data_IF_549896679353
#
_entry.id   IF_549896679353
#
_cell.length_a   1.000
_cell.length_b   1.000
_cell.length_c   1.000
_cell.angle_alpha   90.00
_cell.angle_beta   90.00
_cell.angle_gamma   90.00
#
_symmetry.space_group_name_H-M   'P 1'
#
loop_
_entity.id
_entity.type
_entity.pdbx_description
1 polymer ?
#
# COMPACT_ATOMS: atom_id res chain seq x y z
N UNK A 1 -0.20 0.47 -6.68
CA UNK A 1 0.43 1.37 -5.74
C UNK A 1 1.92 1.13 -5.24
N UNK A 2 2.70 1.34 -6.10
CA UNK A 2 4.16 1.37 -5.74
C UNK A 2 4.62 2.30 -4.84
N UNK A 3 5.51 1.66 -3.92
CA UNK A 3 6.23 2.76 -3.24
C UNK A 3 7.99 2.96 -4.08
N UNK A 4 8.62 3.53 -3.33
CA UNK A 4 10.24 3.59 -4.22
C UNK A 4 10.94 2.40 -3.86
N UNK A 5 10.52 1.36 -3.99
CA UNK A 5 11.15 0.11 -3.86
C UNK A 5 10.20 -0.71 -4.79
N UNK A 6 9.65 -0.19 -5.64
CA UNK A 6 8.86 -1.04 -6.24
C UNK A 6 9.16 -1.24 -7.82
N UNK A 7 9.73 -2.03 -8.54
CA UNK A 7 10.15 -2.50 -9.79
C UNK A 7 9.28 -1.98 -10.98
N UNK A 8 10.10 -1.31 -11.78
CA UNK A 8 9.25 -0.59 -13.11
C UNK A 8 8.60 -2.44 -14.40
N UNK A 9 9.30 -3.28 -13.18
CA UNK A 9 8.82 -4.67 -14.23
C UNK A 9 7.45 -5.01 -13.74
N UNK A 10 7.22 -4.95 -12.32
CA UNK A 10 6.01 -4.93 -11.47
C UNK A 10 4.68 -3.98 -11.79
N UNK A 11 5.11 -2.41 -11.92
CA UNK A 11 4.03 -1.78 -12.35
C UNK A 11 4.10 -2.16 -13.92
N UNK A 12 4.41 -2.18 -14.86
CA UNK A 12 4.41 -2.71 -16.48
C UNK A 12 3.38 -3.73 -16.78
N UNK A 13 3.53 -4.73 -15.94
CA UNK A 13 3.04 -5.81 -16.02
C UNK A 13 1.96 -5.94 -15.52
N UNK A 14 1.30 -4.23 -14.34
CA UNK A 14 -0.05 -4.44 -13.42
C UNK A 14 -0.90 -3.41 -14.75
N UNK A 15 0.05 -2.95 -15.74
CA UNK A 15 -0.59 -1.69 -16.37
C UNK A 15 -1.30 -2.56 -17.66
N UNK A 16 -0.30 -3.29 -18.14
CA UNK A 16 -0.77 -4.31 -19.08
C UNK A 16 -2.00 -5.29 -19.37
N UNK A 17 -1.92 -5.90 -17.96
CA UNK A 17 -2.83 -6.64 -17.43
C UNK A 17 -4.33 -5.90 -17.34
N UNK A 18 -4.02 -4.83 -16.80
CA UNK A 18 -5.61 -3.90 -16.83
C UNK A 18 -6.02 -3.32 -18.26
N UNK A 19 -5.02 -3.37 -19.17
CA UNK A 19 -5.10 -3.32 -20.65
C UNK A 19 -6.06 -4.05 -20.79
N UNK A 20 -5.21 -5.42 -20.64
CA UNK A 20 -5.95 -6.68 -21.39
C UNK A 20 -7.58 -6.64 -21.11
N UNK A 21 -7.80 -6.34 -19.89
CA UNK A 21 -8.93 -6.82 -19.24
C UNK A 21 -9.95 -5.59 -19.31
N UNK A 22 -9.83 -4.25 -19.80
CA UNK A 22 -9.94 -3.52 -20.25
C UNK A 22 -10.77 -2.51 -18.77
N UNK A 23 -9.81 -2.71 -17.33
CA UNK A 23 -10.55 -1.97 -16.68
C UNK A 23 -9.50 -0.52 -16.05
N UNK A 24 -9.97 0.23 -15.34
CA UNK A 24 -9.35 1.25 -14.90
C UNK A 24 -8.04 1.13 -13.91
N UNK A 25 -6.92 1.80 -14.39
CA UNK A 25 -6.16 1.31 -13.84
C UNK A 25 -5.57 2.71 -13.55
N UNK A 26 -4.82 2.83 -12.20
CA UNK A 26 -4.53 3.92 -11.83
C UNK A 26 -3.33 3.92 -11.21
N UNK A 27 -2.29 4.32 -11.87
CA UNK A 27 -1.01 4.40 -10.51
C UNK A 27 -0.41 5.11 -10.07
N UNK A 28 0.05 5.07 -8.95
CA UNK A 28 -0.09 5.91 -7.58
C UNK A 28 1.10 5.42 -6.45
N UNK A 29 1.84 5.91 -6.23
CA UNK A 29 2.39 6.11 -5.41
C UNK A 29 2.79 6.33 -3.88
N UNK A 30 3.01 5.49 -2.63
CA UNK A 30 2.34 5.97 -1.99
C UNK A 30 3.66 6.65 -0.78
N UNK A 31 4.91 7.06 -1.64
CA UNK A 31 6.23 7.24 -0.69
C UNK A 31 6.31 8.81 0.49
N UNK A 32 4.65 9.84 -0.57
CA UNK A 32 4.82 10.99 0.20
C UNK A 32 4.16 10.55 1.57
N UNK A 33 2.88 9.76 1.27
CA UNK A 33 2.13 9.19 3.00
C UNK A 33 2.84 8.89 3.87
N UNK A 34 3.60 7.66 3.41
CA UNK A 34 4.89 7.14 4.10
C UNK A 34 5.99 7.95 4.82
N UNK A 35 6.35 9.06 3.91
CA UNK A 35 7.42 10.30 4.53
C UNK A 35 6.49 10.75 5.69
N UNK A 36 5.26 11.11 5.33
CA UNK A 36 4.76 12.02 6.56
C UNK A 36 4.25 11.52 7.52
N UNK A 37 4.22 10.03 7.18
CA UNK A 37 3.51 9.44 8.79
C UNK A 37 5.91 9.12 9.71
N UNK A 38 6.75 9.10 8.86
CA UNK A 38 7.78 9.13 9.67
C UNK A 38 8.23 10.30 10.37
N UNK A 39 7.80 11.45 9.57
CA UNK A 39 7.89 12.87 10.02
C UNK A 39 7.34 13.15 11.20
N UNK A 40 6.24 12.82 11.57
CA UNK A 40 5.57 12.83 12.47
C UNK A 40 6.12 11.95 13.60
N UNK A 41 6.51 10.71 13.20
CA UNK A 41 6.95 9.52 14.40
C UNK A 41 8.53 10.49 14.84
N UNK A 42 9.09 11.04 14.06
CA UNK A 42 10.80 12.09 14.09
C UNK A 42 10.79 12.70 15.04
N UNK A 43 9.65 13.52 14.59
CA UNK A 43 9.29 14.97 15.30
C UNK A 43 8.88 14.56 17.08
N UNK A 44 8.30 13.00 16.94
CA UNK A 44 7.49 13.17 18.54
C UNK A 44 8.99 11.64 19.51
N UNK A 45 9.56 11.63 18.85
CA UNK A 45 10.74 10.93 19.65
C UNK A 45 12.13 10.98 19.22
N UNK A 46 12.18 11.78 18.26
CA UNK A 46 13.80 12.51 17.45
C UNK A 46 14.59 10.80 16.69
N UNK A 47 13.70 9.97 16.65
CA UNK A 47 14.39 8.73 15.82
C UNK A 47 13.62 8.36 14.82
N UNK A 48 14.71 8.30 13.65
CA UNK A 48 14.30 7.91 12.52
C UNK A 48 14.68 6.52 12.16
N UNK A 49 13.49 5.61 12.18
CA UNK A 49 13.52 4.46 11.50
C UNK A 49 14.12 3.78 10.29
N UNK A 50 14.86 2.77 10.06
CA UNK A 50 15.61 2.37 8.94
C UNK A 50 15.60 1.13 8.47
N UNK A 51 15.28 1.05 7.13
CA UNK A 51 15.62 -0.56 6.65
C UNK A 51 16.62 -1.39 7.01
N UNK A 52 16.47 -2.57 7.44
CA UNK A 52 17.58 -3.72 7.33
C UNK A 52 18.82 -3.39 6.51
N UNK A 53 18.61 -3.14 5.01
CA UNK A 53 19.29 -3.12 3.98
C UNK A 53 20.48 -1.79 4.26
N UNK A 54 19.83 -0.53 5.07
CA UNK A 54 20.89 0.86 5.63
C UNK A 54 21.24 0.11 7.09
N UNK A 55 20.64 -0.41 7.84
CA UNK A 55 21.52 -0.93 8.88
C UNK A 55 20.56 -0.45 10.06
N UNK A 56 19.30 -0.97 9.80
CA UNK A 56 18.22 -0.83 10.56
C UNK A 56 18.21 -2.32 11.22
N UNK A 57 17.27 -2.17 12.43
CA UNK A 57 17.51 -3.29 13.34
C UNK A 57 16.29 -4.33 12.39
N UNK A 58 15.94 -5.42 13.15
CA UNK A 58 14.58 -5.93 12.28
C UNK A 58 13.12 -5.87 13.00
N UNK A 59 13.06 -4.65 14.32
CA UNK A 59 11.79 -4.51 14.18
C UNK A 59 11.41 -3.03 13.63
N UNK A 60 12.69 -2.41 13.13
CA UNK A 60 12.81 -0.84 12.43
C UNK A 60 12.24 -1.93 10.78
N UNK A 61 12.48 -2.59 10.70
CA UNK A 61 12.42 -2.92 9.17
C UNK A 61 11.14 -3.43 9.13
N UNK A 62 10.44 -4.19 9.77
CA UNK A 62 9.09 -4.51 9.92
C UNK A 62 8.13 -3.81 10.24
N UNK A 63 8.63 -2.91 11.21
CA UNK A 63 7.51 -1.43 11.26
C UNK A 63 7.38 -0.93 10.00
N UNK A 64 8.48 -0.37 9.05
CA UNK A 64 8.46 0.45 7.98
C UNK A 64 7.64 -0.33 6.94
N UNK A 65 7.57 -1.78 6.57
CA UNK A 65 7.08 -2.64 5.59
C UNK A 65 5.46 -2.72 6.03
N UNK A 66 5.43 -2.68 7.46
CA UNK A 66 3.64 -2.55 7.67
C UNK A 66 2.93 -1.29 7.97
N UNK A 67 3.75 -0.27 7.69
CA UNK A 67 3.39 1.20 7.59
C UNK A 67 3.16 1.35 6.16
N UNK A 68 4.03 1.06 4.78
CA UNK A 68 3.40 0.78 3.86
C UNK A 68 2.24 -0.04 3.60
N UNK A 69 2.34 -1.52 3.86
CA UNK A 69 1.24 -2.24 3.75
C UNK A 69 -0.10 -1.74 3.98
N UNK A 70 -0.12 -0.83 5.50
CA UNK A 70 -1.77 -0.09 5.89
C UNK A 70 -1.93 0.90 5.07
N UNK A 71 -0.57 1.71 4.86
CA UNK A 71 -1.26 2.78 4.04
C UNK A 71 -1.77 2.73 2.71
N UNK A 72 -1.47 1.73 2.40
CA UNK A 72 -1.88 0.90 0.66
C UNK A 72 -3.58 0.65 0.53
N UNK A 73 -3.75 0.03 2.34
CA UNK A 73 -5.20 -0.18 3.20
C UNK A 73 -6.09 0.84 2.90
N UNK A 74 -5.28 1.98 3.35
CA UNK A 74 -6.44 3.51 3.56
C UNK A 74 -6.18 3.87 2.60
N UNK A 75 -5.87 3.84 1.69
CA UNK A 75 -5.42 4.93 -0.29
C UNK A 75 -6.68 3.70 -0.73
N UNK A 76 -6.64 2.15 -1.00
CA UNK A 76 -7.52 1.32 -1.39
C UNK A 76 -9.39 1.71 -1.34
N UNK A 77 -9.29 1.97 0.31
CA UNK A 77 -10.97 2.76 0.82
C UNK A 77 -11.20 4.14 0.46
N UNK A 78 -9.92 5.20 0.51
CA UNK A 78 -10.60 5.97 0.15
C UNK A 78 -10.56 5.99 -1.35
N UNK A 79 -10.44 5.24 -2.37
CA UNK A 79 -10.37 5.34 -3.54
C UNK A 79 -11.35 4.63 -4.32
N UNK A 80 -11.98 3.22 -3.79
CA UNK A 80 -13.24 2.70 -3.61
C UNK A 80 -14.55 3.71 -3.07
N UNK A 81 -14.06 4.56 -2.19
CA UNK A 81 -15.60 5.74 -1.57
C UNK A 81 -15.48 6.66 -2.21
N UNK A 82 -14.34 7.34 -3.16
CA UNK A 82 -14.46 8.74 -3.95
C UNK A 82 -14.07 8.66 -5.50
N UNK A 83 -13.72 7.83 -6.07
CA UNK A 83 -13.33 7.71 -7.40
C UNK A 83 -14.96 7.76 -8.42
N UNK A 84 -15.99 7.34 -7.78
CA UNK A 84 -17.38 7.13 -8.75
C UNK A 84 -17.59 8.65 -8.79
N UNK A 85 -17.16 9.18 -7.20
CA UNK A 85 -17.45 10.55 -7.60
C UNK A 85 -17.01 11.46 -8.02
N UNK A 86 -15.26 11.16 -8.30
CA UNK A 86 -14.43 11.86 -8.71
C UNK A 86 -15.14 12.09 -10.34
N UNK A 87 -15.61 11.11 -10.95
CA UNK A 87 -16.28 10.88 -12.14
C UNK A 87 -17.43 11.25 -12.29
N UNK A 88 -18.22 11.74 -11.56
CA UNK A 88 -19.26 12.57 -11.69
C UNK A 88 -20.45 11.26 -11.72
N UNK A 89 -20.45 10.12 -11.22
CA UNK A 89 -20.80 9.28 -10.28
C UNK A 89 -21.39 8.93 -9.17
N UNK A 90 -22.27 8.55 -9.09
CA UNK A 90 -23.11 8.28 -7.67
C UNK A 90 -22.75 6.63 -7.40
N UNK A 91 -22.66 6.95 -5.71
CA UNK A 91 -22.11 5.44 -5.08
C UNK A 91 -20.91 5.11 -4.76
N UNK A 92 -20.40 3.83 -4.61
CA UNK A 92 -19.29 3.22 -4.38
C UNK A 92 -18.47 2.33 -4.47
N UNK A 93 -17.06 1.40 -4.79
CA UNK A 93 -17.02 0.49 -5.06
C UNK A 93 -16.87 -0.64 -3.62
N UNK A 94 -16.61 -1.53 -4.25
CA UNK A 94 -16.48 -2.75 -3.05
C UNK A 94 -14.78 -3.19 -3.20
N UNK A 95 -14.24 -2.92 -2.35
CA UNK A 95 -12.77 -3.58 -2.27
C UNK A 95 -12.85 -5.15 -2.02
N UNK A 96 -11.60 -5.33 -3.14
CA UNK A 96 -11.44 -6.51 -3.29
C UNK A 96 -9.94 -7.16 -2.30
N UNK A 97 -10.43 -8.09 -1.38
CA UNK A 97 -8.66 -8.38 -0.99
C UNK A 97 -8.23 -9.93 -2.06
N UNK A 98 -6.52 -10.17 -1.52
CA UNK A 98 -6.36 -10.81 -2.77
C UNK A 98 -5.73 -11.88 -1.54
N UNK A 99 -5.91 -11.90 -0.34
CA UNK A 99 -5.36 -13.12 0.54
C UNK A 99 -5.38 -14.01 0.00
N UNK A 100 -4.91 -15.44 0.20
CA UNK A 100 -5.05 -16.61 -0.32
C UNK A 100 -4.78 -17.15 1.25
N UNK A 101 -5.77 -18.65 0.82
CA UNK A 101 -6.43 -19.55 1.77
C UNK A 101 -4.85 -19.96 3.25
N UNK A 102 -3.23 -20.07 2.37
CA UNK A 102 -2.09 -20.97 3.07
C UNK A 102 -1.65 -19.79 3.68
N UNK A 103 -1.77 -18.40 3.41
CA UNK A 103 -1.17 -16.73 3.99
C UNK A 103 -2.07 -16.73 5.47
N UNK A 104 -3.27 -16.58 4.80
CA UNK A 104 -4.70 -16.80 6.04
C UNK A 104 -4.59 -18.23 7.20
N UNK A 105 -4.06 -19.64 6.92
CA UNK A 105 -3.99 -20.08 7.51
C UNK A 105 -2.83 -20.02 8.89
N UNK A 106 -2.02 -19.43 8.03
CA UNK A 106 -0.38 -19.18 8.96
C UNK A 106 -0.24 -18.15 9.57
N UNK A 107 -1.53 -16.58 9.29
CA UNK A 107 -1.47 -15.45 9.98
C UNK A 107 -0.25 -14.30 9.12
N UNK A 108 0.49 -15.08 7.46
CA UNK A 108 1.13 -14.60 7.22
C UNK A 108 0.74 -13.32 6.57
N UNK A 109 0.38 -12.24 7.48
CA UNK A 109 -0.29 -11.04 6.45
C UNK A 109 0.32 -9.59 7.50
N UNK A 110 0.35 -8.97 7.21
CA UNK A 110 0.05 -7.22 8.29
C UNK A 110 -1.25 -7.41 8.46
N UNK A 111 -1.73 -7.21 9.76
CA UNK A 111 -2.99 -6.98 10.18
C UNK A 111 -3.70 -5.42 9.98
N UNK A 112 -4.67 -5.36 9.04
CA UNK A 112 -5.20 -4.28 8.62
C UNK A 112 -4.16 -3.56 7.64
N UNK A 113 -3.98 -4.71 6.78
CA UNK A 113 -3.04 -3.97 5.33
C UNK A 113 -4.51 -4.39 4.00
N UNK A 114 -4.27 -4.85 2.90
CA UNK A 114 -4.84 -5.05 1.60
C UNK A 114 -5.09 -6.68 1.99
N UNK A 115 -5.34 -7.66 2.92
CA UNK A 115 -5.85 -8.71 2.93
C UNK A 115 -6.53 -8.43 3.79
N UNK A 116 -7.58 -7.51 4.06
CA UNK A 116 -8.50 -6.89 5.09
C UNK A 116 -9.54 -6.27 4.33
#
# INVERSE_FOLDING_TARGET
MGSSNSSEATKTRAGRLAKDIGSNHHDLLIDRAVTAFLDIFRASTGLTPQFKAHGGTHTENLALQNLQARIRMVMSYLYAQLMRWATGLPGSLLVLGTANVDEALRGYMTKYDCSS
#
